data_IF_786819726393
#
_entry.id   IF_786819726393
#
_cell.length_a   1.000
_cell.length_b   1.000
_cell.length_c   1.000
_cell.angle_alpha   90.00
_cell.angle_beta   90.00
_cell.angle_gamma   90.00
#
_symmetry.space_group_name_H-M   'P 1'
#
loop_
_entity.id
_entity.type
_entity.pdbx_description
1 polymer ?
#
# COMPACT_ATOMS: atom_id res chain seq x y z
N UNK A 1 -23.60 1.90 -6.16
CA UNK A 1 -22.01 1.33 -6.05
C UNK A 1 -22.33 3.17 -4.45
N UNK A 2 -21.60 2.53 -3.26
CA UNK A 2 -21.91 3.66 -2.46
C UNK A 2 -20.44 4.47 -2.84
N UNK A 3 -19.84 5.94 -2.96
CA UNK A 3 -18.46 6.47 -2.97
C UNK A 3 -17.78 6.48 -2.32
N UNK A 4 -16.38 6.04 -2.28
CA UNK A 4 -15.30 5.89 -1.46
C UNK A 4 -15.69 7.27 -0.17
N UNK A 5 -15.44 6.83 0.92
CA UNK A 5 -15.41 7.75 1.59
C UNK A 5 -14.40 7.40 2.63
N UNK A 6 -14.05 8.83 3.31
CA UNK A 6 -13.02 9.49 3.97
C UNK A 6 -13.68 9.78 5.35
N UNK A 7 -14.79 9.00 6.23
CA UNK A 7 -15.38 9.56 7.36
C UNK A 7 -14.47 8.36 8.28
N UNK A 8 -13.89 9.23 9.16
CA UNK A 8 -13.52 9.03 10.09
C UNK A 8 -14.17 8.16 11.35
N UNK A 9 -15.13 7.94 10.76
CA UNK A 9 -16.49 7.09 12.00
C UNK A 9 -16.29 5.82 11.52
N UNK A 10 -16.45 5.81 9.70
CA UNK A 10 -16.56 4.36 9.42
C UNK A 10 -14.87 3.85 9.54
N UNK A 11 -14.00 4.49 9.39
CA UNK A 11 -12.48 3.75 9.66
C UNK A 11 -12.46 3.30 11.10
N UNK A 12 -12.68 4.49 12.10
CA UNK A 12 -13.03 3.92 14.09
C UNK A 12 -14.03 2.69 13.70
N UNK A 13 -15.06 2.37 13.59
CA UNK A 13 -16.12 0.84 13.29
C UNK A 13 -15.02 0.38 12.84
N UNK A 14 -14.30 0.18 11.60
CA UNK A 14 -13.83 -1.15 10.74
C UNK A 14 -12.64 -1.31 11.90
N UNK A 15 -11.40 -0.64 12.06
CA UNK A 15 -10.46 -0.60 13.00
C UNK A 15 -11.14 -1.23 14.21
N UNK A 16 -11.67 -1.00 14.66
CA UNK A 16 -12.39 -1.57 16.32
C UNK A 16 -12.59 -2.92 15.88
N UNK A 17 -13.61 -2.96 15.05
CA UNK A 17 -13.94 -4.65 14.11
C UNK A 17 -13.19 -5.30 14.04
N UNK A 18 -11.69 -5.09 13.58
CA UNK A 18 -10.84 -6.14 13.28
C UNK A 18 -9.96 -6.15 14.27
N UNK A 19 -9.75 -5.76 15.38
CA UNK A 19 -8.80 -5.66 16.65
C UNK A 19 -9.39 -6.28 18.03
N UNK A 20 -11.01 -6.50 17.41
CA UNK A 20 -11.69 -7.73 18.44
C UNK A 20 -11.28 -9.00 17.89
N UNK A 21 -11.31 -9.15 17.12
CA UNK A 21 -11.04 -10.18 15.86
C UNK A 21 -9.66 -10.63 15.82
N UNK A 22 -8.95 -9.83 15.50
CA UNK A 22 -7.74 -10.57 15.19
C UNK A 22 -6.66 -9.54 15.71
N UNK A 23 -5.29 -10.42 15.68
CA UNK A 23 -4.03 -9.43 15.83
C UNK A 23 -3.28 -9.46 14.60
N UNK A 24 -3.50 -7.86 13.62
CA UNK A 24 -2.54 -7.84 12.66
C UNK A 24 -2.39 -6.25 12.37
N UNK A 25 -1.38 -6.21 11.75
CA UNK A 25 -1.09 -4.41 11.11
C UNK A 25 -2.14 -4.05 11.03
N UNK A 26 -2.41 -2.81 11.45
CA UNK A 26 -4.05 -1.97 10.49
C UNK A 26 -3.04 -1.12 9.88
N UNK A 27 -3.49 -1.15 8.69
CA UNK A 27 -2.99 0.58 7.98
C UNK A 27 -4.64 1.36 7.27
N UNK A 28 -4.19 2.71 7.62
CA UNK A 28 -5.60 3.22 6.44
C UNK A 28 -4.83 4.01 5.27
N UNK A 29 -6.34 4.48 4.34
CA UNK A 29 -5.79 5.12 3.56
C UNK A 29 -5.99 6.29 3.14
N UNK A 30 -4.72 7.05 2.42
CA UNK A 30 -5.01 8.28 2.26
C UNK A 30 -5.44 8.77 0.67
N UNK A 31 -6.00 7.69 0.43
CA UNK A 31 -6.20 7.56 -1.52
C UNK A 31 -7.25 8.50 -1.45
N UNK A 32 -8.67 7.98 -1.15
CA UNK A 32 -10.15 8.68 -1.04
C UNK A 32 -10.27 8.68 -2.36
N UNK A 33 -11.19 9.03 -2.84
CA UNK A 33 -11.61 9.13 -4.36
C UNK A 33 -11.01 10.31 -4.94
N UNK A 34 -11.20 9.93 -6.38
CA UNK A 34 -11.03 11.32 -7.49
C UNK A 34 -11.69 12.73 -7.15
N UNK A 35 -10.85 13.24 -6.92
CA UNK A 35 -11.19 14.89 -6.75
C UNK A 35 -11.36 15.05 -5.28
N UNK A 36 -10.95 14.12 -4.47
CA UNK A 36 -11.19 14.16 -3.41
C UNK A 36 -9.85 15.36 -2.46
N UNK A 37 -10.42 16.48 -1.75
CA UNK A 37 -9.77 17.16 -0.90
C UNK A 37 -9.01 16.67 0.09
N UNK A 38 -7.08 16.95 -0.12
CA UNK A 38 -6.45 16.45 0.41
C UNK A 38 -6.42 16.81 2.39
N UNK A 39 -7.71 17.58 2.18
CA UNK A 39 -8.24 17.50 4.02
C UNK A 39 -8.84 16.68 4.40
N UNK A 40 -9.82 15.88 3.27
CA UNK A 40 -10.39 14.91 3.67
C UNK A 40 -9.75 13.85 3.55
N UNK A 41 -8.97 13.45 2.55
CA UNK A 41 -8.24 12.13 2.53
C UNK A 41 -7.13 11.54 3.93
N UNK A 42 -6.93 13.22 4.15
CA UNK A 42 -6.26 12.74 5.93
C UNK A 42 -7.33 12.43 6.92
N UNK A 43 -8.97 12.76 6.63
CA UNK A 43 -9.08 12.40 7.24
C UNK A 43 -9.04 11.52 8.91
N UNK A 44 -8.69 9.99 8.30
CA UNK A 44 -8.45 8.58 8.88
C UNK A 44 -7.11 8.81 10.10
N UNK A 45 -6.42 9.92 9.69
CA UNK A 45 -4.90 9.97 10.33
C UNK A 45 -5.18 10.54 11.46
N UNK A 46 -6.58 11.76 11.96
CA UNK A 46 -6.91 11.77 13.11
C UNK A 46 -7.21 10.71 14.40
N UNK A 47 -7.73 9.90 13.92
CA UNK A 47 -7.67 8.70 15.12
C UNK A 47 -6.51 8.39 16.14
N UNK A 48 -7.19 8.33 17.05
CA UNK A 48 -5.65 7.93 18.19
C UNK A 48 -5.88 7.10 19.11
N UNK A 49 -5.10 6.64 20.07
CA UNK A 49 -5.44 5.88 21.10
C UNK A 49 -5.35 4.29 20.41
N UNK A 50 -6.37 3.39 20.76
CA UNK A 50 -7.07 2.26 20.26
C UNK A 50 -7.62 2.19 19.22
N UNK A 51 -7.93 4.04 18.38
CA UNK A 51 -8.59 3.39 17.34
C UNK A 51 -7.71 4.05 16.10
N UNK A 52 -6.08 4.18 16.54
CA UNK A 52 -5.38 4.61 15.53
C UNK A 52 -4.68 3.32 14.96
N UNK A 53 -4.72 3.62 13.44
CA UNK A 53 -4.22 2.44 12.06
C UNK A 53 -2.26 2.45 12.96
N UNK A 54 -1.46 1.49 12.51
CA UNK A 54 -0.06 1.22 12.64
C UNK A 54 0.76 1.84 11.45
N UNK A 55 -0.41 1.90 10.30
CA UNK A 55 0.40 2.65 9.13
C UNK A 55 -0.72 3.25 8.06
N UNK A 56 -0.19 3.96 7.34
CA UNK A 56 -1.33 4.89 6.78
C UNK A 56 -0.63 4.79 4.96
N UNK A 57 -1.19 4.92 3.56
CA UNK A 57 -0.90 4.92 2.22
C UNK A 57 -0.47 6.09 2.22
N UNK A 58 1.09 6.38 1.57
CA UNK A 58 1.00 7.78 0.69
C UNK A 58 1.81 7.37 -0.73
N UNK A 59 0.30 8.13 -1.82
CA UNK A 59 0.59 7.65 -2.78
C UNK A 59 0.98 8.65 -3.23
N UNK A 60 2.75 8.48 -4.09
CA UNK A 60 3.57 9.39 -4.56
C UNK A 60 3.41 9.85 -6.15
N UNK A 61 2.88 10.82 -6.39
CA UNK A 61 2.68 11.42 -7.95
C UNK A 61 1.52 10.79 -8.26
N UNK A 62 1.10 11.98 -9.56
CA UNK A 62 -0.49 12.02 -10.00
C UNK A 62 -0.36 10.87 -11.45
N UNK A 63 -1.53 10.56 -11.72
CA UNK A 63 -1.54 9.55 -13.06
C UNK A 63 -2.72 9.53 -13.30
N UNK A 64 -3.12 9.09 -14.90
CA UNK A 64 -4.31 8.54 -15.30
C UNK A 64 -4.84 7.45 -14.67
N UNK A 65 -6.20 7.38 -14.15
CA UNK A 65 -6.80 6.35 -13.74
C UNK A 65 -8.05 6.06 -14.32
N UNK A 66 -7.68 5.37 -15.09
CA UNK A 66 -9.05 4.28 -15.98
C UNK A 66 -9.18 6.01 -16.98
N UNK A 67 -10.52 6.74 -17.10
CA UNK A 67 -10.84 7.49 -17.67
C UNK A 67 -10.71 9.08 -16.86
N UNK A 68 -10.06 9.30 -15.92
CA UNK A 68 -10.06 10.31 -15.01
C UNK A 68 -8.79 9.97 -14.60
N UNK A 69 -8.27 11.22 -13.72
CA UNK A 69 -6.98 11.53 -13.16
C UNK A 69 -6.86 11.11 -11.63
N UNK A 70 -5.99 10.69 -11.35
CA UNK A 70 -5.35 10.74 -9.67
C UNK A 70 -4.37 11.91 -9.42
N UNK A 71 -4.83 12.81 -8.90
CA UNK A 71 -4.01 13.65 -8.45
C UNK A 71 -3.28 13.92 -7.10
N UNK A 72 -1.82 13.52 -7.52
CA UNK A 72 -1.02 13.75 -6.30
C UNK A 72 0.15 14.53 -6.68
N UNK A 73 -0.08 16.07 -6.89
CA UNK A 73 0.70 17.18 -6.67
C UNK A 73 1.96 16.80 -5.78
N UNK A 74 3.26 17.17 -6.18
CA UNK A 74 3.96 17.35 -5.64
C UNK A 74 4.03 17.80 -3.72
N UNK A 75 3.50 18.66 -3.82
CA UNK A 75 2.97 19.61 -2.38
C UNK A 75 2.00 18.93 -1.77
N UNK A 76 0.87 18.26 -2.45
CA UNK A 76 0.10 17.59 -1.83
C UNK A 76 0.98 16.06 -1.16
N UNK A 77 1.81 15.59 -1.80
CA UNK A 77 2.36 14.57 -1.16
C UNK A 77 3.41 14.85 -0.53
N UNK A 78 3.86 15.85 -0.14
CA UNK A 78 5.01 16.36 1.18
C UNK A 78 3.99 16.90 2.25
N UNK A 79 3.28 17.26 1.82
CA UNK A 79 1.48 17.33 2.95
C UNK A 79 0.74 16.31 3.37
N UNK A 80 0.96 15.10 3.04
CA UNK A 80 0.29 14.27 3.11
C UNK A 80 1.34 13.04 4.17
N UNK A 81 2.64 13.15 3.88
CA UNK A 81 3.73 12.50 4.11
C UNK A 81 3.84 13.15 5.67
N UNK A 82 3.88 14.65 5.96
CA UNK A 82 3.90 15.21 7.15
C UNK A 82 3.01 14.84 7.69
N UNK A 83 1.60 14.35 7.82
CA UNK A 83 0.43 14.49 8.03
C UNK A 83 0.68 12.71 8.68
N UNK A 84 1.15 12.32 7.52
CA UNK A 84 1.57 11.07 8.28
C UNK A 84 2.44 10.83 9.78
N UNK A 85 3.48 11.32 9.22
CA UNK A 85 4.69 11.43 10.56
C UNK A 85 4.03 11.94 11.79
N UNK A 86 3.54 13.00 11.48
CA UNK A 86 2.98 13.92 12.57
C UNK A 86 1.50 13.17 13.43
N UNK A 87 1.07 12.21 12.65
CA UNK A 87 -0.23 11.28 13.38
C UNK A 87 0.86 10.01 14.14
N UNK A 88 2.36 9.91 13.89
CA UNK A 88 3.25 9.05 14.44
C UNK A 88 3.21 7.56 13.47
N UNK A 89 2.61 7.38 12.28
CA UNK A 89 2.33 5.96 11.59
C UNK A 89 3.47 6.45 10.53
N UNK A 90 3.27 4.84 10.10
CA UNK A 90 4.49 4.35 9.14
C UNK A 90 3.54 4.25 7.81
N UNK A 91 4.23 5.35 6.88
CA UNK A 91 3.97 5.24 5.42
C UNK A 91 3.72 4.05 4.83
N UNK A 92 3.22 3.44 4.20
CA UNK A 92 3.37 2.49 2.96
C UNK A 92 3.33 3.49 1.82
N UNK A 93 4.99 3.67 1.06
CA UNK A 93 4.61 4.72 -0.06
C UNK A 93 4.18 3.62 -1.84
N UNK A 94 2.80 4.13 -2.17
CA UNK A 94 2.31 3.74 -3.11
C UNK A 94 3.01 4.00 -4.54
N UNK A 95 3.54 3.46 -4.98
CA UNK A 95 4.01 3.88 -6.66
C UNK A 95 2.95 2.95 -7.95
N UNK A 96 2.85 4.07 -8.32
CA UNK A 96 2.16 3.11 -10.42
C UNK A 96 2.75 3.73 -11.48
N UNK A 97 3.99 4.39 -11.33
CA UNK A 97 5.31 4.54 -12.36
C UNK A 97 6.37 4.54 -12.25
N UNK A 98 7.08 4.32 -12.63
CA UNK A 98 9.04 3.97 -12.54
C UNK A 98 9.22 5.61 -11.97
N UNK A 99 9.27 6.68 -12.63
CA UNK A 99 9.03 8.05 -12.27
C UNK A 99 8.67 8.54 -10.74
N UNK A 100 7.84 7.59 -10.40
CA UNK A 100 7.33 7.63 -8.21
C UNK A 100 8.22 7.22 -7.86
N UNK A 101 9.54 6.23 -8.31
CA UNK A 101 11.02 6.18 -7.25
C UNK A 101 11.60 7.88 -7.50
N UNK A 102 11.46 8.53 -8.17
CA UNK A 102 12.70 9.41 -8.23
C UNK A 102 11.88 10.45 -7.70
N UNK A 103 10.34 10.72 -7.10
CA UNK A 103 10.01 11.32 -6.23
C UNK A 103 9.86 10.82 -5.06
N UNK A 104 9.81 9.07 -4.64
CA UNK A 104 10.21 8.98 -3.53
C UNK A 104 11.67 8.99 -2.58
N UNK A 105 12.51 9.56 -3.47
CA UNK A 105 13.94 9.81 -3.43
C UNK A 105 13.80 11.46 -2.75
N UNK A 106 13.35 11.95 -3.76
CA UNK A 106 13.25 13.86 -3.53
C UNK A 106 12.45 13.95 -1.66
N UNK A 107 11.35 12.73 -1.27
CA UNK A 107 11.03 13.04 -0.30
C UNK A 107 11.91 12.55 1.08
N UNK A 108 12.82 11.23 0.51
CA UNK A 108 13.82 11.09 1.04
C UNK A 108 15.00 12.28 1.80
N UNK A 109 15.09 12.72 0.47
CA UNK A 109 16.41 13.86 0.54
C UNK A 109 16.04 15.34 0.78
N UNK A 110 14.51 15.33 1.29
CA UNK A 110 13.81 16.48 1.95
C UNK A 110 13.66 16.22 3.36
N UNK A 111 13.41 14.79 3.83
CA UNK A 111 13.57 14.53 5.14
C UNK A 111 11.98 14.38 5.69
N UNK A 112 11.42 14.19 3.84
CA UNK A 112 9.75 13.86 4.32
C UNK A 112 9.26 12.14 4.83
N UNK A 113 10.65 11.16 4.21
CA UNK A 113 10.96 10.13 4.18
C UNK A 113 11.96 9.56 5.05
N UNK A 114 11.90 8.47 5.38
CA UNK A 114 12.84 7.84 6.20
C UNK A 114 13.43 6.38 6.23
N UNK A 115 14.68 5.68 5.56
CA UNK A 115 14.47 4.57 5.08
C UNK A 115 14.60 3.89 6.69
N UNK A 116 14.35 2.57 6.75
CA UNK A 116 14.18 1.70 5.86
C UNK A 116 12.43 2.05 5.40
N UNK A 117 12.15 1.78 3.92
CA UNK A 117 10.55 1.60 3.17
C UNK A 117 9.80 0.58 3.45
N UNK A 118 8.48 0.81 3.31
CA UNK A 118 7.94 -0.15 3.03
C UNK A 118 6.91 0.51 1.24
N UNK A 119 7.61 -0.14 0.38
CA UNK A 119 7.24 0.26 -1.03
C UNK A 119 6.25 -1.15 -1.48
N UNK A 120 4.63 0.05 -1.77
CA UNK A 120 3.66 -0.54 -2.67
C UNK A 120 3.71 -0.97 -4.39
N UNK A 121 4.11 -1.34 -5.12
CA UNK A 121 3.73 -1.55 -6.59
C UNK A 121 2.66 -1.51 -6.51
N UNK A 122 1.59 -0.82 -8.02
CA UNK A 122 0.47 -0.60 -7.61
C UNK A 122 0.37 -1.06 -9.39
N UNK A 123 0.24 -1.94 -9.72
CA UNK A 123 0.31 -2.44 -11.91
C UNK A 123 -0.71 -2.58 -12.03
N UNK A 124 -1.00 -2.20 -13.66
CA UNK A 124 -2.05 -2.94 -13.97
C UNK A 124 -3.06 -2.05 -14.22
N UNK A 125 -3.02 -0.60 -13.35
CA UNK A 125 -3.98 0.81 -13.79
C UNK A 125 -3.67 1.00 -15.40
N UNK A 126 -5.55 1.16 -15.95
CA UNK A 126 -5.10 1.68 -16.97
C UNK A 126 -4.70 2.86 -16.89
N UNK A 127 -3.64 3.47 -17.84
CA UNK A 127 -3.10 5.01 -17.76
C UNK A 127 -1.95 5.04 -17.08
N UNK A 128 -1.65 3.62 -16.09
CA UNK A 128 -0.19 3.84 -15.32
C UNK A 128 0.66 2.43 -15.98
N UNK A 129 1.72 1.97 -15.04
CA UNK A 129 2.65 0.88 -15.22
C UNK A 129 1.65 -0.21 -15.83
N UNK A 130 2.19 -1.10 -16.73
CA UNK A 130 1.35 -2.06 -17.19
C UNK A 130 1.47 -3.10 -16.19
N UNK A 131 1.11 -4.42 -15.16
CA UNK A 131 1.65 -5.41 -14.93
C UNK A 131 2.00 -6.71 -15.78
N UNK A 132 3.29 -6.41 -15.77
CA UNK A 132 4.04 -7.70 -16.49
C UNK A 132 5.01 -7.91 -16.26
N UNK A 133 5.85 -9.46 -16.05
CA UNK A 133 7.11 -9.47 -15.39
C UNK A 133 8.26 -8.90 -15.30
N UNK A 134 8.45 -8.10 -16.64
CA UNK A 134 9.29 -7.33 -17.00
C UNK A 134 9.34 -5.70 -16.11
N UNK A 135 8.33 -5.47 -16.16
CA UNK A 135 8.04 -3.80 -15.37
C UNK A 135 8.14 -4.05 -13.68
N UNK A 136 7.78 -5.31 -13.27
CA UNK A 136 8.07 -5.71 -11.73
C UNK A 136 9.84 -5.95 -11.44
N UNK A 137 10.36 -6.59 -12.26
CA UNK A 137 11.61 -7.13 -12.18
C UNK A 137 12.06 -5.90 -12.49
N UNK A 138 12.08 -4.69 -13.18
CA UNK A 138 13.05 -3.16 -13.14
C UNK A 138 12.63 -2.47 -11.94
N UNK A 139 10.96 -2.52 -11.31
CA UNK A 139 11.08 -1.88 -9.63
C UNK A 139 11.93 -2.35 -9.07
N UNK A 140 12.06 -3.45 -8.98
CA UNK A 140 12.45 -4.44 -7.93
C UNK A 140 14.37 -4.38 -8.07
N UNK A 141 14.54 -4.16 -8.96
CA UNK A 141 15.99 -3.90 -9.51
C UNK A 141 16.22 -2.15 -8.39
N UNK A 142 15.51 -1.16 -8.90
CA UNK A 142 15.43 -0.46 -8.21
C UNK A 142 14.97 -0.27 -6.68
N UNK A 143 14.79 -1.30 -6.08
CA UNK A 143 14.74 -1.19 -4.99
C UNK A 143 16.20 -1.04 -4.11
N UNK A 144 17.11 -1.75 -4.64
CA UNK A 144 18.45 -1.56 -4.23
C UNK A 144 18.93 -0.24 -4.03
N UNK A 145 18.32 1.24 -4.27
CA UNK A 145 18.55 2.38 -4.45
C UNK A 145 17.60 2.57 -2.90
N UNK A 146 17.21 1.95 -2.41
CA UNK A 146 16.24 2.04 -0.97
C UNK A 146 16.41 1.20 0.29
N UNK A 147 18.09 0.72 0.62
CA UNK A 147 18.72 -0.18 1.59
C UNK A 147 17.69 -0.69 2.70
N UNK A 148 17.82 -1.49 2.78
CA UNK A 148 16.72 -2.13 4.38
C UNK A 148 15.30 -2.19 3.83
N UNK A 149 15.00 -1.51 2.95
CA UNK A 149 13.32 -1.22 3.10
C UNK A 149 12.56 -2.20 1.92
N UNK A 150 11.64 -2.91 2.55
CA UNK A 150 10.75 -3.65 2.08
C UNK A 150 9.49 -3.54 0.98
N UNK A 151 9.32 -4.39 -0.06
CA UNK A 151 8.19 -4.05 -0.67
C UNK A 151 7.27 -5.07 -0.97
N UNK A 152 5.91 -4.93 -1.55
CA UNK A 152 5.09 -5.49 -2.30
C UNK A 152 4.09 -5.12 -3.56
N UNK A 153 3.65 -6.05 -4.53
CA UNK A 153 3.06 -5.55 -5.45
C UNK A 153 1.31 -5.72 -5.19
N UNK A 154 0.60 -4.98 -5.88
CA UNK A 154 -0.72 -5.44 -6.02
C UNK A 154 -1.05 -5.24 -7.53
N UNK A 155 -1.48 -6.13 -7.93
CA UNK A 155 -2.10 -6.59 -9.83
C UNK A 155 -2.93 -6.26 -10.12
N UNK A 156 -3.75 -5.03 -10.30
CA UNK A 156 -5.32 -5.01 -11.04
C UNK A 156 -6.03 -5.93 -12.09
N UNK A 157 -7.30 -6.30 -11.44
CA UNK A 157 -8.42 -6.82 -12.17
C UNK A 157 -7.67 -8.30 -12.68
N UNK A 158 -7.71 -8.74 -13.20
CA UNK A 158 -7.09 -10.05 -13.84
C UNK A 158 -5.49 -10.25 -13.63
N UNK A 159 -4.72 -9.08 -13.64
CA UNK A 159 -3.02 -9.33 -12.81
C UNK A 159 -2.66 -9.71 -11.26
N UNK A 160 -4.39 -9.31 -10.63
CA UNK A 160 -3.77 -9.81 -9.21
C UNK A 160 -3.08 -11.31 -8.64
N UNK A 161 -3.45 -11.94 -9.61
CA UNK A 161 -3.13 -13.44 -8.94
C UNK A 161 -1.50 -13.71 -9.88
N UNK A 162 -1.66 -13.32 -11.07
CA UNK A 162 -0.38 -13.35 -11.55
C UNK A 162 0.76 -12.52 -11.29
N UNK A 163 0.47 -11.36 -10.36
CA UNK A 163 1.67 -10.67 -9.89
C UNK A 163 1.59 -11.29 -8.44
N UNK A 164 0.85 -11.38 -7.71
CA UNK A 164 1.59 -12.42 -6.44
C UNK A 164 2.08 -14.07 -6.85
N UNK A 165 2.23 -14.40 -7.61
CA UNK A 165 2.66 -14.99 -7.97
C UNK A 165 4.69 -15.10 -7.86
N UNK A 166 4.54 -13.92 -8.86
CA UNK A 166 5.66 -13.23 -9.39
C UNK A 166 6.35 -12.42 -7.38
N UNK A 167 5.56 -11.89 -7.22
CA UNK A 167 5.83 -11.22 -5.97
C UNK A 167 6.74 -12.52 -5.00
N UNK A 168 5.81 -13.26 -4.76
CA UNK A 168 6.23 -14.58 -4.19
C UNK A 168 7.61 -15.06 -4.66
N UNK A 169 8.13 -15.34 -6.14
CA UNK A 169 8.97 -15.79 -6.62
C UNK A 169 9.86 -14.86 -6.13
N UNK A 170 9.68 -13.39 -6.29
CA UNK A 170 10.90 -12.55 -6.22
C UNK A 170 11.20 -11.62 -5.09
N UNK A 171 10.63 -12.08 -3.49
CA UNK A 171 11.18 -12.31 -2.54
C UNK A 171 9.74 -11.11 -2.19
N UNK A 172 9.26 -10.22 -2.76
CA UNK A 172 8.51 -9.33 -2.42
C UNK A 172 7.32 -9.88 -1.47
N UNK A 173 5.64 -9.14 -1.30
CA UNK A 173 5.01 -9.07 -0.37
C UNK A 173 3.81 -8.66 -1.65
N UNK A 174 2.63 -9.58 -1.05
CA UNK A 174 1.32 -9.65 -1.66
C UNK A 174 0.61 -8.95 -1.32
N UNK A 175 -0.61 -7.93 -1.92
CA UNK A 175 -1.64 -7.10 -1.32
C UNK A 175 -2.69 -8.01 -2.73
N UNK A 176 -3.89 -8.34 -1.62
CA UNK A 176 -5.23 -8.80 -2.47
C UNK A 176 -6.05 -8.50 -2.11
N UNK A 177 -7.43 -8.32 -2.98
CA UNK A 177 -8.41 -8.06 -2.16
C UNK A 177 -9.77 -7.24 -3.24
N UNK A 178 -10.72 -7.32 -3.08
CA UNK A 178 -11.62 -6.69 -3.55
C UNK A 178 -11.28 -5.26 -4.47
N UNK A 179 -11.10 -4.20 -3.62
CA UNK A 179 -10.21 -3.32 -4.23
C UNK A 179 -9.82 -3.36 -5.61
N UNK A 180 -9.16 -4.25 -5.92
CA UNK A 180 -8.21 -4.84 -7.11
C UNK A 180 -8.35 -5.54 -7.69
N UNK A 181 -9.61 -6.53 -7.28
CA UNK A 181 -10.14 -7.66 -8.64
C UNK A 181 -11.09 -7.91 -7.71
N UNK A 182 -12.33 -8.40 -8.53
CA UNK A 182 -13.70 -9.09 -8.03
C UNK A 182 -13.56 -10.29 -7.93
N UNK A 183 -12.74 -10.86 -8.90
CA UNK A 183 -12.49 -12.57 -9.17
C UNK A 183 -12.17 -13.27 -8.37
N UNK A 184 -12.31 -14.94 -8.21
CA UNK A 184 -11.52 -15.82 -7.40
C UNK A 184 -10.80 -16.66 -8.75
N UNK A 185 -11.47 -15.90 -9.37
CA UNK A 185 -10.90 -16.82 -11.10
C UNK A 185 -11.99 -16.65 -12.10
N UNK A 186 -11.34 -16.96 -13.30
CA UNK A 186 -11.94 -16.14 -14.37
C UNK A 186 -13.32 -16.12 -14.68
N UNK A 187 -14.30 -15.75 -14.85
CA UNK A 187 -15.33 -15.54 -14.89
C UNK A 187 -16.69 -16.01 -13.04
N UNK A 188 -15.83 -16.20 -12.20
CA UNK A 188 -16.04 -16.55 -10.73
C UNK A 188 -16.15 -15.19 -10.09
N UNK A 189 -16.89 -14.81 -9.37
CA UNK A 189 -16.74 -14.15 -8.24
C UNK A 189 -15.93 -14.47 -6.93
N UNK A 190 -15.42 -13.78 -6.00
CA UNK A 190 -14.82 -13.69 -4.91
C UNK A 190 -15.97 -13.36 -3.95
N UNK A 191 -16.41 -14.19 -3.05
CA UNK A 191 -17.65 -14.13 -1.89
C UNK A 191 -16.93 -13.20 -0.79
N UNK A 192 -15.84 -12.83 -1.26
CA UNK A 192 -15.19 -11.35 -0.01
C UNK A 192 -13.78 -11.39 -0.42
N UNK A 193 -12.55 -10.61 0.67
CA UNK A 193 -11.48 -10.77 0.34
C UNK A 193 -10.68 -11.42 1.09
N UNK A 194 -11.36 -12.19 1.93
CA UNK A 194 -11.03 -13.42 2.73
C UNK A 194 -10.06 -14.89 1.60
N UNK A 195 -11.40 -15.58 0.71
CA UNK A 195 -10.71 -16.60 -0.07
C UNK A 195 -9.67 -16.10 -0.84
N UNK A 196 -9.47 -14.69 -1.27
CA UNK A 196 -8.30 -14.21 -2.47
C UNK A 196 -7.29 -14.39 -1.00
N UNK A 197 -7.17 -13.44 -0.09
CA UNK A 197 -6.06 -13.74 1.40
C UNK A 197 -5.74 -14.94 1.01
N UNK A 198 -6.93 -16.18 1.39
CA UNK A 198 -6.63 -17.44 1.28
C UNK A 198 -5.32 -18.22 0.57
N UNK A 199 -6.04 -17.40 -0.68
CA UNK A 199 -5.21 -17.90 -2.05
C UNK A 199 -3.61 -17.34 -2.06
N UNK A 200 -3.59 -15.80 -1.92
CA UNK A 200 -2.08 -15.76 -1.71
C UNK A 200 -1.28 -16.48 -0.59
N UNK A 201 -1.96 -16.38 0.35
CA UNK A 201 -1.34 -17.56 1.55
C UNK A 201 -0.59 -18.61 0.55
N UNK A 202 -1.31 -19.55 -0.13
CA UNK A 202 -1.10 -20.62 -0.61
C UNK A 202 0.05 -20.57 -1.65
N UNK A 203 -0.15 -19.23 -2.37
CA UNK A 203 1.16 -18.80 -3.28
C UNK A 203 2.11 -18.62 -2.54
N UNK A 204 1.95 -17.85 -1.18
CA UNK A 204 3.34 -17.82 -0.69
C UNK A 204 4.06 -19.05 -0.16
N UNK A 205 3.00 -20.04 0.27
CA UNK A 205 3.67 -21.30 0.83
C UNK A 205 4.12 -22.41 -0.45
N UNK A 206 3.03 -22.38 -1.63
CA UNK A 206 3.86 -23.03 -2.62
C UNK A 206 5.69 -22.37 -3.27
N UNK A 207 5.81 -21.31 -3.13
CA UNK A 207 6.87 -20.47 -3.22
C UNK A 207 8.04 -20.83 -2.33
N UNK A 208 7.54 -21.53 -1.15
CA UNK A 208 8.53 -21.92 -0.29
C UNK A 208 8.75 -21.00 0.99
N UNK A 209 7.61 -20.03 0.85
CA UNK A 209 7.92 -19.14 1.80
C UNK A 209 6.57 -18.98 3.03
N UNK A 210 7.44 -18.67 3.91
CA UNK A 210 6.58 -18.73 5.14
C UNK A 210 5.05 -17.24 5.28
N UNK A 211 3.76 -17.15 5.32
CA UNK A 211 3.32 -16.02 5.77
C UNK A 211 3.23 -15.94 6.86
N UNK A 212 3.68 -14.65 7.50
CA UNK A 212 4.03 -13.83 8.68
C UNK A 212 3.51 -13.88 9.97
N UNK A 213 3.77 -13.96 10.93
CA UNK A 213 2.77 -13.70 11.85
C UNK A 213 2.95 -11.90 12.05
N UNK A 214 1.88 -11.65 12.51
CA UNK A 214 1.38 -9.89 12.56
C UNK A 214 2.55 -9.40 14.18
N UNK A 215 3.55 -10.52 14.62
CA UNK A 215 4.61 -9.81 15.46
C UNK A 215 5.62 -10.05 14.45
N UNK A 216 6.19 -10.97 13.09
CA UNK A 216 6.99 -10.45 12.71
C UNK A 216 6.47 -9.36 11.15
N UNK A 217 5.28 -9.37 10.87
CA UNK A 217 4.71 -8.40 10.06
C UNK A 217 5.51 -6.82 10.60
N UNK A 218 4.77 -6.51 12.44
CA UNK A 218 5.61 -5.70 12.74
C UNK A 218 6.97 -5.44 12.45
N UNK A 219 7.72 -5.87 12.87
CA UNK A 219 9.51 -6.15 12.53
C UNK A 219 9.60 -5.76 11.52
N UNK A 220 8.75 -6.21 10.31
CA UNK A 220 9.20 -6.17 8.75
C UNK A 220 8.57 -4.78 8.43
N UNK A 221 8.03 -4.20 9.33
CA UNK A 221 6.68 -2.93 7.85
C UNK A 221 6.48 -1.67 9.30
N UNK A 222 7.39 -1.67 10.42
CA UNK A 222 7.12 -0.93 11.64
C UNK A 222 8.85 -0.49 12.20
N UNK A 223 9.78 -0.78 11.12
CA UNK A 223 11.01 -1.08 11.74
C UNK A 223 11.11 0.90 11.71
N UNK A 224 11.11 1.59 12.38
CA UNK A 224 12.13 2.93 12.32
C UNK A 224 13.39 3.18 12.69
N UNK A 225 14.05 3.96 11.92
CA UNK A 225 15.42 4.08 12.15
C UNK A 225 15.59 4.65 13.51
N UNK A 226 16.58 4.38 14.39
CA UNK A 226 16.83 5.07 15.38
C UNK A 226 17.09 6.27 14.97
N UNK A 227 16.30 7.14 15.86
CA UNK A 227 16.27 8.91 15.19
C UNK A 227 18.12 9.24 15.84
N UNK A 228 19.13 9.42 14.58
CA UNK A 228 20.51 9.93 15.04
C UNK A 228 19.78 11.19 15.60
N UNK A 229 19.90 11.57 16.77
CA UNK A 229 20.19 13.07 17.14
C UNK A 229 21.25 13.63 16.42
N UNK A 230 20.86 15.35 16.37
CA UNK A 230 21.84 16.37 15.49
C UNK A 230 22.82 16.19 15.75
#
# INVERSE_FOLDING_TARGET
>A
ARQPGQDTGSFRAAIRAIGQRCDVVIQTSTGGAVGMPIAERCGPLQLTGSDAPEMATLNVGTINFGDDIFVNRRQDTMQVAQRIAAAGLVPEVELYDLGHLDIAHELLDKGRLQLPLHVQFVLGVRGALAASKRNLELLVERMQDFPGSSWGVAGVGRHQLPMAELAAALGGNIRVGLEDNIYIEKGVLAEGSAPLVERAAKICQASGRKVASATEARKILLTRPVAVAP
#
